data_IF_695445924616
#
_entry.id   IF_695445924616
#
_cell.length_a   1.000
_cell.length_b   1.000
_cell.length_c   1.000
_cell.angle_alpha   90.00
_cell.angle_beta   90.00
_cell.angle_gamma   90.00
#
_symmetry.space_group_name_H-M   'P 1'
#
loop_
_entity.id
_entity.type
_entity.pdbx_description
1 polymer ?
#
# COMPACT_ATOMS: atom_id res chain seq x y z
N UNK A 1 48.74 7.12 7.88
CA UNK A 1 47.21 7.28 7.00
C UNK A 1 46.27 6.69 6.29
N UNK A 2 46.14 5.48 6.97
CA UNK A 2 45.06 4.59 6.69
C UNK A 2 43.74 5.22 7.30
N UNK A 3 43.74 6.55 7.26
CA UNK A 3 42.71 6.61 8.54
C UNK A 3 41.75 7.50 7.22
N UNK A 4 41.77 7.86 6.20
CA UNK A 4 41.25 8.30 4.86
C UNK A 4 40.33 6.85 3.99
N UNK A 5 41.27 5.83 3.99
CA UNK A 5 40.28 4.82 3.38
C UNK A 5 39.49 4.13 4.24
N UNK A 6 40.03 4.20 5.67
CA UNK A 6 39.02 3.80 6.70
C UNK A 6 37.39 4.36 6.35
N UNK A 7 37.85 6.07 6.30
CA UNK A 7 36.69 7.25 6.32
C UNK A 7 36.01 6.87 5.08
N UNK A 8 36.56 6.96 3.73
CA UNK A 8 36.07 7.03 2.50
C UNK A 8 35.50 5.53 2.51
N UNK A 9 35.59 4.28 3.20
CA UNK A 9 35.16 3.29 2.99
C UNK A 9 33.71 3.57 3.83
N UNK A 10 33.50 4.13 5.10
CA UNK A 10 33.09 4.18 5.72
C UNK A 10 31.29 4.91 5.24
N UNK A 11 31.84 6.03 4.55
CA UNK A 11 30.99 7.54 4.31
C UNK A 11 30.21 6.51 2.73
N UNK A 12 31.15 5.92 1.75
CA UNK A 12 31.01 4.98 0.67
C UNK A 12 29.51 3.96 1.38
N UNK A 13 29.80 2.60 2.25
CA UNK A 13 28.76 1.82 2.45
C UNK A 13 27.42 2.90 3.28
N UNK A 14 27.57 3.96 3.66
CA UNK A 14 26.62 4.79 4.37
C UNK A 14 25.99 5.26 3.41
N UNK A 15 26.73 5.85 2.45
CA UNK A 15 25.68 6.77 1.38
C UNK A 15 25.10 5.43 0.20
N UNK A 16 25.73 3.98 0.17
CA UNK A 16 24.90 3.26 -0.86
C UNK A 16 23.40 2.41 0.34
N UNK A 17 23.64 2.61 1.56
CA UNK A 17 22.55 1.90 2.16
C UNK A 17 21.75 3.36 2.58
N UNK A 18 21.87 4.50 2.41
CA UNK A 18 21.27 5.65 2.60
C UNK A 18 19.88 5.66 1.18
N UNK A 19 20.85 5.26 -0.04
CA UNK A 19 20.25 5.19 -1.50
C UNK A 19 19.58 3.81 -1.45
N UNK A 20 19.89 3.02 -1.09
CA UNK A 20 19.06 1.47 -0.98
C UNK A 20 17.75 1.90 0.00
N UNK A 21 17.43 2.87 1.13
CA UNK A 21 16.38 2.85 2.09
C UNK A 21 15.95 3.67 1.09
N UNK A 22 16.36 4.62 0.58
CA UNK A 22 15.11 5.57 -0.17
C UNK A 22 14.56 5.14 -1.30
N UNK A 23 15.53 4.24 -1.92
CA UNK A 23 14.53 3.48 -3.50
C UNK A 23 13.93 2.17 -2.79
N UNK A 24 13.55 1.84 -1.37
CA UNK A 24 12.76 0.62 -0.85
C UNK A 24 11.10 1.33 -0.76
N UNK A 25 10.52 0.87 -2.06
CA UNK A 25 9.49 1.21 -2.06
C UNK A 25 8.15 0.72 -1.01
N UNK A 26 8.57 -0.36 0.46
CA UNK A 26 7.66 -0.48 1.35
C UNK A 26 8.65 0.49 2.62
N UNK A 27 8.63 1.78 2.13
CA UNK A 27 9.17 2.43 3.41
C UNK A 27 8.38 3.20 4.07
N UNK A 28 7.10 3.41 3.46
CA UNK A 28 6.21 4.53 3.35
C UNK A 28 5.29 4.27 3.32
N UNK A 29 5.14 2.46 3.21
CA UNK A 29 3.97 2.04 3.39
C UNK A 29 3.76 1.87 4.80
N UNK A 30 2.33 2.45 5.20
CA UNK A 30 1.91 2.04 6.55
C UNK A 30 0.65 1.59 6.80
N UNK A 31 1.02 0.26 7.50
CA UNK A 31 -0.35 -0.36 6.92
C UNK A 31 -1.85 -0.12 7.33
N UNK A 32 -1.84 1.03 8.74
CA UNK A 32 -3.05 1.61 8.93
C UNK A 32 -3.09 2.96 7.61
N UNK A 33 -2.49 3.56 7.61
CA UNK A 33 -2.83 3.87 6.16
C UNK A 33 -3.68 3.69 5.20
N UNK A 34 -2.75 2.18 4.65
CA UNK A 34 -3.43 0.98 4.02
C UNK A 34 -5.30 0.80 3.81
N UNK A 35 -5.71 0.45 5.98
CA UNK A 35 -6.79 0.35 5.87
C UNK A 35 -7.53 1.43 5.95
N UNK A 36 -7.22 2.54 6.16
CA UNK A 36 -7.98 3.39 6.19
C UNK A 36 -8.19 4.35 4.57
N UNK A 37 -7.51 3.72 3.49
CA UNK A 37 -7.82 3.82 2.25
C UNK A 37 -8.52 3.10 1.69
N UNK A 38 -8.76 1.29 2.37
CA UNK A 38 -9.53 0.59 1.82
C UNK A 38 -11.38 0.99 2.54
N UNK A 39 -10.93 1.42 3.72
CA UNK A 39 -11.98 2.14 4.36
C UNK A 39 -12.99 3.15 3.81
N UNK A 40 -11.84 4.34 3.71
CA UNK A 40 -12.40 5.25 2.81
C UNK A 40 -13.10 5.12 1.24
N UNK A 41 -12.40 4.11 0.36
CA UNK A 41 -13.01 3.39 -0.71
C UNK A 41 -14.15 2.63 -0.29
N UNK A 42 -14.20 1.78 0.26
CA UNK A 42 -15.77 1.05 0.77
C UNK A 42 -16.46 2.16 0.80
N UNK A 43 -16.42 3.01 1.85
CA UNK A 43 -17.47 4.24 2.29
C UNK A 43 -18.08 4.93 0.86
N UNK A 44 -17.35 4.93 0.03
CA UNK A 44 -17.32 5.85 -1.12
C UNK A 44 -18.35 4.68 -2.10
N UNK A 45 -17.54 3.64 -2.19
CA UNK A 45 -18.70 3.05 -3.13
C UNK A 45 -20.15 2.65 -2.61
N UNK A 46 -20.00 2.48 -1.10
CA UNK A 46 -21.89 2.49 -0.70
C UNK A 46 -22.34 3.84 -0.80
N UNK A 47 -21.50 5.06 -0.87
CA UNK A 47 -22.25 6.49 -1.36
C UNK A 47 -22.52 6.93 -2.27
N UNK A 48 -22.00 6.09 -3.43
CA UNK A 48 -22.20 6.26 -5.16
C UNK A 48 -23.17 5.51 -5.23
N UNK A 49 -24.07 5.98 -6.31
CA UNK A 49 -24.99 5.22 -6.61
C UNK A 49 -24.79 3.97 -7.60
N UNK A 50 -23.84 3.78 -8.40
CA UNK A 50 -23.55 3.17 -9.53
C UNK A 50 -23.39 1.64 -8.01
N UNK A 51 -22.41 2.07 -7.23
CA UNK A 51 -22.03 0.76 -5.84
C UNK A 51 -23.40 0.80 -5.27
N UNK A 52 -24.51 1.58 -5.14
CA UNK A 52 -25.89 1.07 -4.26
C UNK A 52 -26.32 -0.17 -5.53
N UNK A 53 -26.20 0.60 -6.82
CA UNK A 53 -26.98 -0.29 -7.44
C UNK A 53 -26.28 -2.12 -7.91
N UNK A 54 -25.11 -1.53 -7.87
CA UNK A 54 -23.83 -3.19 -7.56
C UNK A 54 -24.26 -3.91 -6.63
N UNK A 55 -24.73 -3.32 -5.47
CA UNK A 55 -24.85 -4.43 -4.26
C UNK A 55 -26.61 -4.94 -4.09
N UNK A 56 -27.39 -3.91 -5.23
CA UNK A 56 -28.52 -4.71 -4.96
C UNK A 56 -28.67 -5.67 -6.69
N UNK A 57 -27.62 -5.79 -7.42
CA UNK A 57 -27.30 -6.77 -7.89
C UNK A 57 -26.99 -7.70 -7.70
N UNK A 58 -26.36 -7.72 -7.07
CA UNK A 58 -25.42 -8.91 -6.49
C UNK A 58 -26.39 -9.70 -5.22
N UNK A 59 -27.32 -8.55 -4.61
CA UNK A 59 -28.54 -9.15 -3.60
C UNK A 59 -29.23 -9.88 -4.54
N UNK A 60 -30.10 -9.55 -5.56
CA UNK A 60 -31.01 -9.93 -6.23
C UNK A 60 -30.25 -11.24 -7.16
N UNK A 61 -29.35 -11.34 -7.33
CA UNK A 61 -28.45 -12.48 -7.86
C UNK A 61 -28.12 -13.66 -6.55
N UNK A 62 -29.14 -13.83 -6.17
CA UNK A 62 -29.09 -14.91 -4.79
C UNK A 62 -29.46 -16.47 -5.41
N UNK A 63 -29.25 -17.72 -5.04
CA UNK A 63 -28.95 -18.59 -5.66
C UNK A 63 -30.09 -18.96 -6.43
N UNK A 64 -29.48 -19.24 -7.90
CA UNK A 64 -30.84 -19.65 -8.59
C UNK A 64 -31.46 -20.87 -7.72
N UNK A 65 -32.60 -21.10 -8.16
CA UNK A 65 -33.45 -22.25 -7.56
C UNK A 65 -32.92 -23.30 -7.11
N UNK A 66 -32.51 -24.09 -6.45
CA UNK A 66 -32.14 -25.72 -6.64
C UNK A 66 -32.69 -26.47 -6.72
N UNK A 67 -33.29 -27.05 -7.92
CA UNK A 67 -34.01 -27.38 -8.49
C UNK A 67 -33.38 -28.88 -9.38
#
# INVERSE_FOLDING_TARGET
MIDQIALALGHGLLAVALLRLALRGDVDTDPLVEELKDEGAAKRRAHSSAGRKAARRTADAGPGPDL
#
